data_IF_875321657449
#
_entry.id   IF_875321657449
#
_cell.length_a   1.000
_cell.length_b   1.000
_cell.length_c   1.000
_cell.angle_alpha   90.00
_cell.angle_beta   90.00
_cell.angle_gamma   90.00
#
_symmetry.space_group_name_H-M   'P 1'
#
loop_
_entity.id
_entity.type
_entity.pdbx_description
1 polymer ?
#
# COMPACT_ATOMS: atom_id res chain seq x y z
N UNK A 1 11.76 14.39 -5.21
CA UNK A 1 10.31 14.71 -5.99
C UNK A 1 10.58 15.09 -7.53
N UNK A 2 10.74 14.89 -8.28
CA UNK A 2 11.40 15.56 -9.57
C UNK A 2 9.58 15.20 -10.18
N UNK A 3 8.37 16.09 -10.58
CA UNK A 3 7.22 16.62 -11.48
C UNK A 3 6.19 14.72 -10.95
N UNK A 4 4.90 15.11 -10.76
CA UNK A 4 3.93 14.27 -9.82
C UNK A 4 2.95 14.23 -11.28
N UNK A 5 3.22 13.03 -12.46
CA UNK A 5 2.29 12.88 -13.31
C UNK A 5 1.57 12.12 -12.87
N UNK A 6 -0.15 13.00 -12.67
CA UNK A 6 -1.40 12.08 -12.50
C UNK A 6 -2.09 11.69 -13.21
N UNK A 7 -1.38 11.57 -14.53
CA UNK A 7 -1.83 10.87 -16.00
C UNK A 7 -1.91 9.59 -15.22
N UNK A 8 -0.79 9.04 -14.97
CA UNK A 8 -0.33 7.67 -14.65
C UNK A 8 -1.52 7.16 -13.60
N UNK A 9 -2.17 7.56 -13.00
CA UNK A 9 -3.37 7.08 -12.30
C UNK A 9 -4.54 7.21 -13.37
N UNK A 10 -4.62 7.18 -14.81
CA UNK A 10 -5.71 7.13 -15.70
C UNK A 10 -5.53 5.36 -15.90
N UNK A 11 -4.19 4.56 -15.95
CA UNK A 11 -3.87 3.21 -15.60
C UNK A 11 -4.69 2.95 -14.68
N UNK A 12 -4.87 3.07 -13.82
CA UNK A 12 -5.53 2.68 -12.92
C UNK A 12 -7.01 1.66 -12.80
N UNK A 13 -7.33 1.03 -12.12
CA UNK A 13 -8.55 0.34 -12.39
C UNK A 13 -10.00 1.17 -11.89
N UNK A 14 -11.08 0.84 -11.95
CA UNK A 14 -11.77 1.65 -11.11
C UNK A 14 -12.81 0.30 -10.09
N UNK A 15 -12.86 0.25 -9.00
CA UNK A 15 -13.20 -1.05 -8.38
C UNK A 15 -13.78 -0.70 -6.87
N UNK A 16 -14.67 -1.50 -6.17
CA UNK A 16 -15.18 -1.67 -4.94
C UNK A 16 -13.59 -1.82 -4.19
N UNK A 17 -13.41 -0.79 -3.27
CA UNK A 17 -12.24 -0.75 -2.32
C UNK A 17 -12.30 -0.57 -0.80
N UNK A 18 -11.80 -1.15 -0.15
CA UNK A 18 -11.94 -1.29 1.51
C UNK A 18 -11.40 0.10 1.49
N UNK A 19 -10.29 0.49 1.66
CA UNK A 19 -10.11 2.09 1.57
C UNK A 19 -9.05 1.78 3.08
N UNK A 20 -8.79 1.22 4.04
CA UNK A 20 -7.93 0.84 5.30
C UNK A 20 -7.81 -0.70 5.06
N UNK A 21 -7.38 -1.18 4.52
CA UNK A 21 -6.89 -2.87 4.08
C UNK A 21 -5.45 -2.87 4.16
N UNK A 22 -4.57 -2.05 5.67
CA UNK A 22 -3.87 -2.51 6.44
C UNK A 22 -4.04 -3.90 7.30
N UNK A 23 -2.66 -4.34 7.25
CA UNK A 23 -2.44 -5.58 7.52
C UNK A 23 -3.55 -6.21 8.69
N UNK A 24 -3.40 -5.16 10.06
CA UNK A 24 -4.04 -5.60 11.37
C UNK A 24 -5.67 -5.82 10.77
N UNK A 25 -6.56 -5.54 9.53
CA UNK A 25 -7.45 -5.71 9.38
C UNK A 25 -7.65 -7.24 8.69
N UNK A 26 -6.61 -7.79 8.41
CA UNK A 26 -6.74 -9.25 8.15
C UNK A 26 -6.43 -10.59 8.65
N UNK A 27 -7.44 -11.00 8.81
CA UNK A 27 -7.08 -11.81 9.86
C UNK A 27 -6.91 -13.65 8.90
N UNK A 28 -5.57 -13.91 9.63
CA UNK A 28 -5.53 -15.21 9.13
C UNK A 28 -5.07 -16.51 10.09
N UNK A 29 -5.82 -17.59 10.05
CA UNK A 29 -6.38 -18.90 10.25
C UNK A 29 -5.34 -19.97 9.52
N UNK A 30 -3.84 -20.26 10.38
CA UNK A 30 -3.07 -21.50 9.88
C UNK A 30 -2.69 -20.37 8.59
N UNK A 31 -2.03 -21.40 7.23
CA UNK A 31 -1.97 -20.64 6.08
C UNK A 31 -2.44 -19.84 4.85
N UNK A 32 -4.27 -19.81 5.68
CA UNK A 32 -4.94 -18.73 4.68
C UNK A 32 -5.30 -18.01 5.23
N UNK A 33 -5.93 -17.21 4.55
CA UNK A 33 -6.33 -15.83 5.05
C UNK A 33 -8.64 -16.22 5.41
N UNK A 34 -8.66 -16.05 7.11
CA UNK A 34 -9.73 -16.19 7.60
C UNK A 34 -10.86 -15.58 7.22
N UNK A 35 -10.57 -13.75 7.10
CA UNK A 35 -11.60 -13.09 7.29
C UNK A 35 -10.97 -11.72 6.84
N UNK A 36 -11.47 -10.63 6.57
CA UNK A 36 -11.22 -9.21 6.32
C UNK A 36 -11.99 -8.33 7.13
N UNK A 37 -11.94 -7.48 7.84
CA UNK A 37 -12.32 -6.77 8.68
C UNK A 37 -12.47 -5.27 8.71
N UNK A 38 -13.93 -4.92 9.31
CA UNK A 38 -13.75 -2.83 9.36
C UNK A 38 -13.90 -2.28 7.95
N UNK A 39 -14.96 -3.14 6.77
CA UNK A 39 -15.86 -2.08 5.73
C UNK A 39 -16.19 -0.69 5.71
N UNK A 40 -15.59 0.24 7.04
CA UNK A 40 -16.39 1.13 7.28
C UNK A 40 -15.84 2.09 5.90
N UNK A 41 -15.23 2.04 5.90
CA UNK A 41 -14.15 2.84 4.75
C UNK A 41 -14.69 2.58 2.71
N UNK A 42 -15.36 1.51 3.02
CA UNK A 42 -15.34 0.93 1.48
C UNK A 42 -16.30 1.89 0.47
N UNK A 43 -15.45 1.71 -0.40
CA UNK A 43 -16.19 2.92 -1.76
C UNK A 43 -15.79 2.90 -2.88
N UNK A 44 -16.42 2.70 -3.75
CA UNK A 44 -15.93 2.65 -4.98
C UNK A 44 -14.80 3.92 -5.89
N UNK A 45 -13.08 3.40 -5.71
CA UNK A 45 -12.35 4.40 -6.35
C UNK A 45 -11.18 3.13 -6.87
N UNK A 46 -10.69 3.13 -6.84
CA UNK A 46 -8.94 2.24 -7.07
C UNK A 46 -8.83 0.53 -6.66
N UNK A 47 -8.87 0.06 -6.91
CA UNK A 47 -9.05 -1.46 -6.15
C UNK A 47 -7.28 -1.61 -4.96
N UNK A 48 -6.39 -0.68 -6.62
CA UNK A 48 -4.95 -1.34 -6.48
C UNK A 48 -3.99 -0.72 -5.06
N UNK A 49 -5.13 0.32 -4.48
CA UNK A 49 -4.92 1.28 -3.12
C UNK A 49 -4.75 0.22 -1.75
N UNK A 50 -5.52 -1.22 -1.96
CA UNK A 50 -5.50 -2.10 -1.11
C UNK A 50 -4.79 -2.62 -1.01
N UNK A 51 -4.25 -3.16 -2.08
CA UNK A 51 -2.82 -3.79 -2.69
C UNK A 51 -1.79 -2.98 -2.27
N UNK A 52 -1.64 -1.82 -2.12
CA UNK A 52 -0.64 -0.96 -1.69
C UNK A 52 -0.84 -0.79 -0.38
N UNK A 53 -1.63 -0.74 0.46
CA UNK A 53 -1.93 -0.58 1.79
C UNK A 53 -1.37 -1.53 2.46
N UNK A 54 -1.46 -3.05 2.28
CA UNK A 54 -1.78 -4.11 3.13
C UNK A 54 0.15 -4.64 2.34
N UNK A 55 0.64 -4.20 1.13
CA UNK A 55 2.28 -4.50 0.97
C UNK A 55 3.03 -3.41 2.04
N UNK A 56 2.58 -2.55 1.70
CA UNK A 56 2.70 -1.36 2.94
C UNK A 56 3.25 -2.23 4.50
N UNK A 57 2.15 -2.06 4.48
CA UNK A 57 2.06 -2.09 6.38
C UNK A 57 2.38 -3.97 6.44
N UNK A 58 2.78 -5.01 5.40
CA UNK A 58 2.82 -5.97 5.52
C UNK A 58 4.49 -6.72 5.37
N UNK A 59 4.96 -6.09 4.40
CA UNK A 59 6.36 -6.32 3.55
C UNK A 59 7.60 -4.90 4.20
N UNK A 60 6.84 -3.86 4.84
CA UNK A 60 8.16 -3.25 5.59
C UNK A 60 8.36 -3.25 6.65
N UNK A 61 9.39 -3.29 7.18
CA UNK A 61 9.59 -2.82 8.48
C UNK A 61 10.87 -2.01 8.86
N UNK A 62 11.81 -1.92 10.09
CA UNK A 62 12.51 -1.13 10.46
C UNK A 62 13.98 -1.23 9.34
N UNK A 63 13.85 -2.63 8.69
CA UNK A 63 15.22 -2.70 7.80
C UNK A 63 14.60 -2.79 6.58
N UNK A 64 13.52 -1.94 6.25
CA UNK A 64 13.07 -1.67 4.56
C UNK A 64 12.02 -2.55 4.17
N UNK A 65 12.02 -2.45 3.00
CA UNK A 65 11.18 -3.82 2.16
C UNK A 65 11.77 -4.97 2.27
N UNK A 66 11.35 -6.09 3.15
CA UNK A 66 11.44 -7.72 2.93
C UNK A 66 10.63 -7.90 1.37
N UNK A 67 11.88 -8.22 0.59
CA UNK A 67 11.30 -8.94 -0.69
C UNK A 67 10.65 -10.14 -0.52
N UNK A 68 10.89 -10.90 0.23
CA UNK A 68 10.62 -12.49 0.56
C UNK A 68 9.05 -12.31 1.11
N UNK A 69 8.42 -11.33 1.60
CA UNK A 69 6.90 -11.01 1.83
C UNK A 69 6.37 -10.53 0.53
N UNK A 70 7.07 -9.64 -0.16
CA UNK A 70 6.52 -8.87 -1.45
C UNK A 70 6.32 -10.71 -2.41
N UNK A 71 7.24 -11.43 -2.45
CA UNK A 71 7.41 -12.50 -3.38
C UNK A 71 5.92 -13.11 -3.43
N UNK A 72 6.21 -13.22 -1.51
CA UNK A 72 4.80 -14.60 -1.31
C UNK A 72 3.08 -13.49 -1.71
N UNK A 73 3.75 -12.68 -1.38
CA UNK A 73 2.14 -11.75 -1.66
C UNK A 73 1.55 -11.78 -3.20
N UNK A 74 3.04 -11.39 -4.30
CA UNK A 74 2.62 -11.07 -5.32
C UNK A 74 2.21 -12.35 -5.90
N UNK A 75 2.68 -13.85 -5.47
CA UNK A 75 2.51 -15.28 -5.83
C UNK A 75 0.70 -15.24 -5.68
N UNK A 76 0.39 -15.06 -4.46
CA UNK A 76 -1.13 -15.30 -3.90
C UNK A 76 -1.59 -14.04 -4.91
N UNK A 77 -1.46 -13.08 -5.30
CA UNK A 77 -2.61 -11.68 -5.74
C UNK A 77 -2.69 -12.24 -7.04
N UNK A 78 -1.29 -12.99 -7.62
CA UNK A 78 -1.69 -12.91 -9.03
C UNK A 78 -2.05 -14.35 -9.66
N UNK A 79 -2.47 -14.91 -8.70
CA UNK A 79 -3.31 -16.33 -9.02
C UNK A 79 -4.71 -15.60 -9.27
N UNK A 80 -5.37 -14.31 -8.91
CA UNK A 80 -7.00 -13.90 -9.19
C UNK A 80 -6.56 -12.89 -10.27
N UNK A 81 -5.21 -11.98 -10.45
CA UNK A 81 -4.79 -11.16 -11.06
C UNK A 81 -3.71 -11.63 -11.94
N UNK A 82 -3.58 -12.26 -12.92
CA UNK A 82 -2.26 -12.42 -13.45
C UNK A 82 -1.29 -11.51 -14.33
N UNK A 83 -2.58 -10.44 -14.40
CA UNK A 83 -1.81 -9.31 -15.13
C UNK A 83 -1.61 -8.52 -14.22
N UNK A 84 -1.17 -8.62 -12.92
CA UNK A 84 -0.70 -7.36 -12.42
C UNK A 84 0.76 -7.73 -12.37
N UNK A 85 1.78 -6.73 -12.16
CA UNK A 85 3.26 -6.25 -12.40
C UNK A 85 4.01 -4.96 -11.54
N UNK A 86 4.78 -5.05 -10.95
CA UNK A 86 5.25 -5.08 -9.84
C UNK A 86 5.50 -3.07 -10.29
N UNK A 87 5.38 -2.63 -11.91
CA UNK A 87 4.66 -1.41 -11.89
C UNK A 87 3.40 -0.61 -11.97
N UNK A 88 2.56 -1.38 -11.20
CA UNK A 88 1.18 -1.43 -10.95
C UNK A 88 1.11 -0.91 -10.00
N UNK A 89 2.08 -1.91 -8.67
CA UNK A 89 2.27 -1.59 -7.06
C UNK A 89 3.17 -0.05 -7.06
N UNK A 90 3.90 -0.12 -8.13
CA UNK A 90 5.15 1.12 -8.19
C UNK A 90 4.06 2.33 -8.12
N UNK A 91 2.69 2.14 -9.17
CA UNK A 91 2.17 3.33 -9.39
C UNK A 91 0.71 3.80 -8.63
N UNK A 92 0.15 2.06 -7.76
CA UNK A 92 -0.60 2.18 -6.32
C UNK A 92 0.06 2.83 -5.25
N UNK A 93 1.33 2.46 -5.30
CA UNK A 93 1.93 3.36 -4.02
C UNK A 93 2.09 4.92 -3.65
N UNK A 94 2.25 5.02 -4.93
CA UNK A 94 2.54 6.89 -4.85
C UNK A 94 0.85 7.53 -5.09
N UNK A 95 0.30 6.71 -5.60
CA UNK A 95 -1.14 7.36 -5.46
C UNK A 95 -1.86 7.09 -3.25
N UNK A 96 -1.38 6.11 -2.95
CA UNK A 96 -1.55 5.80 -1.60
C UNK A 96 -0.77 6.93 -0.66
N UNK A 97 0.21 6.94 -1.53
CA UNK A 97 1.23 8.62 -0.99
C UNK A 97 0.55 9.67 -0.70
N UNK A 98 -0.42 9.72 -1.84
CA UNK A 98 -1.08 11.16 -2.29
C UNK A 98 -2.08 11.23 -1.50
N UNK A 99 -3.15 10.08 -1.18
CA UNK A 99 -3.99 10.17 -0.40
C UNK A 99 -3.67 10.16 1.21
N UNK A 100 -2.82 9.47 1.79
CA UNK A 100 -2.71 9.30 3.14
C UNK A 100 -1.57 10.40 3.11
N UNK A 101 -1.19 11.13 3.20
CA UNK A 101 0.49 11.55 3.49
C UNK A 101 -0.42 12.34 4.38
N UNK A 102 -1.66 13.25 3.80
CA UNK A 102 -1.97 14.70 4.26
C UNK A 102 -2.60 13.91 5.90
N UNK A 103 -2.75 12.92 6.18
CA UNK A 103 -3.39 12.49 7.21
C UNK A 103 -2.30 11.59 8.38
N UNK A 104 -1.09 11.70 7.79
CA UNK A 104 -0.05 10.89 8.99
C UNK A 104 1.40 11.81 8.78
N UNK A 105 1.38 12.56 7.73
CA UNK A 105 2.28 13.08 7.94
C UNK A 105 2.28 15.10 8.63
N UNK A 106 2.02 14.62 9.95
CA UNK A 106 1.75 16.09 10.88
C UNK A 106 3.20 16.29 11.96
N UNK A 107 3.13 17.46 12.50
CA UNK A 107 4.21 17.80 13.57
C UNK A 107 3.94 17.19 14.81
N UNK A 108 2.65 16.54 15.23
CA UNK A 108 2.49 16.20 16.84
C UNK A 108 2.71 14.61 16.71
N UNK A 109 2.96 13.76 15.48
CA UNK A 109 3.12 12.26 15.38
C UNK A 109 3.52 11.88 16.77
N UNK A 110 4.71 12.07 17.32
CA UNK A 110 4.84 11.50 18.61
C UNK A 110 3.73 11.59 19.92
N UNK A 111 3.19 12.87 19.90
CA UNK A 111 2.12 12.45 21.14
C UNK A 111 1.05 11.18 20.27
N UNK A 112 0.80 10.88 19.32
CA UNK A 112 -0.30 9.94 19.09
C UNK A 112 0.21 8.28 19.62
N UNK A 113 -0.84 7.20 19.54
CA UNK A 113 -0.56 5.99 19.79
C UNK A 113 0.45 5.37 18.51
N UNK A 114 0.53 4.16 19.03
CA UNK A 114 1.49 3.50 17.84
C UNK A 114 1.02 3.16 16.90
N UNK A 115 -0.43 3.10 16.23
CA UNK A 115 -0.62 3.05 14.99
C UNK A 115 -0.35 3.78 13.99
N UNK A 116 -1.12 5.50 14.60
CA UNK A 116 -0.60 6.26 13.96
C UNK A 116 0.72 6.53 13.68
N UNK A 117 1.62 6.64 14.70
CA UNK A 117 3.38 6.28 14.54
C UNK A 117 3.32 5.23 13.20
N UNK A 118 3.19 4.56 13.64
CA UNK A 118 3.60 3.06 12.44
C UNK A 118 3.50 3.60 11.13
N UNK A 119 1.57 4.21 10.70
CA UNK A 119 1.33 4.57 9.69
C UNK A 119 2.44 5.82 9.04
N UNK A 120 2.51 6.55 9.86
CA UNK A 120 3.93 7.95 9.52
C UNK A 120 4.87 7.34 8.97
N UNK A 121 5.94 6.57 9.72
CA UNK A 121 6.82 5.54 9.31
C UNK A 121 6.73 5.38 7.73
N UNK A 122 5.57 4.23 7.50
CA UNK A 122 5.51 3.94 6.25
C UNK A 122 5.07 5.13 5.18
N UNK A 123 4.33 5.91 5.24
CA UNK A 123 4.49 7.13 4.46
C UNK A 123 5.67 7.61 3.97
N UNK A 124 6.82 7.89 5.50
CA UNK A 124 7.71 8.31 5.26
C UNK A 124 8.84 7.92 4.55
N UNK A 125 8.21 6.44 4.75
CA UNK A 125 9.54 5.45 3.74
C UNK A 125 9.03 5.21 2.02
N UNK A 126 7.50 5.37 1.57
CA UNK A 126 7.26 5.48 0.80
C UNK A 126 8.07 7.34 0.03
N UNK A 127 7.95 8.15 0.73
CA UNK A 127 8.44 9.15 0.56
C UNK A 127 9.89 9.16 -0.11
N UNK A 128 10.66 8.62 0.92
CA UNK A 128 12.31 8.66 0.62
C UNK A 128 12.76 7.25 -0.43
N UNK A 129 11.70 6.36 -0.77
CA UNK A 129 11.55 5.82 -1.93
C UNK A 129 11.10 5.85 -2.95
N UNK A 130 10.17 6.86 -3.25
CA UNK A 130 9.52 7.67 -3.90
C UNK A 130 10.17 7.17 -5.75
N UNK A 131 8.87 5.79 -6.00
CA UNK A 131 9.33 5.42 -7.55
C UNK A 131 10.12 4.30 -7.69
N UNK A 132 10.20 3.24 -6.19
CA UNK A 132 10.86 1.82 -6.29
C UNK A 132 10.25 1.01 -7.40
N UNK A 133 9.21 1.22 -7.62
CA UNK A 133 9.02 0.27 -8.45
C UNK A 133 9.06 0.62 -10.09
N UNK A 134 9.24 1.91 -10.81
CA UNK A 134 9.34 2.54 -11.81
C UNK A 134 9.84 1.89 -12.80
N UNK A 135 9.63 1.92 -13.84
CA UNK A 135 10.23 1.39 -14.99
C UNK A 135 12.21 1.59 -15.57
N UNK A 136 12.61 2.66 -15.09
CA UNK A 136 13.97 3.12 -14.69
C UNK A 136 14.56 2.82 -13.07
N UNK A 137 14.24 1.92 -12.56
CA UNK A 137 14.47 1.85 -10.89
C UNK A 137 15.93 0.21 -11.64
N UNK A 138 17.15 -0.18 -12.72
CA UNK A 138 17.99 -0.72 -12.36
C UNK A 138 19.23 -0.02 -11.89
#
# INVERSE_FOLDING_TARGET
MNHLDFTLFQLCTHGWTHWDLHLDNVLFQDDHVSAILDFDRERYVYPELDVARVVLSGCIDENGLNKAKLDSFFKGYQEWFPSFELKDLGRALQLLWIVEAPWWIKTDIEKCSVVPQRFFLEIEWLQKNWGIFNENSQ
#
